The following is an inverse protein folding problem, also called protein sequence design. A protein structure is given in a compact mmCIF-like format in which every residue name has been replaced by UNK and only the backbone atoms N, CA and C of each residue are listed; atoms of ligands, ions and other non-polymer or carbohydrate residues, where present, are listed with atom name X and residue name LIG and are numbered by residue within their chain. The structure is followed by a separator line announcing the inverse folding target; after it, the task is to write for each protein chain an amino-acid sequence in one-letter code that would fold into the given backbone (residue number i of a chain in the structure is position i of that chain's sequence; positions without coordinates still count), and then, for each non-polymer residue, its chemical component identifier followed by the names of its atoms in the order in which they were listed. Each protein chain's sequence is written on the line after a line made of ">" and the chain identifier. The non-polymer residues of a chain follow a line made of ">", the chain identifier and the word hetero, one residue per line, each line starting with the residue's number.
data_IF_172120123205
#
_entry.id   IF_172120123205
#
_cell.length_a   1.000
_cell.length_b   1.000
_cell.length_c   1.000
_cell.angle_alpha   90.00
_cell.angle_beta   90.00
_cell.angle_gamma   90.00
#
_symmetry.space_group_name_H-M   'P 1'
#
loop_
_entity.id
_entity.type
_entity.pdbx_description
1 polymer ?
#
# COMPACT_ATOMS: atom_id res chain seq x y z
N UNK A 1 -23.29 -14.44 4.84
CA UNK A 1 -22.49 -14.58 6.19
C UNK A 1 -21.28 -13.92 6.26
N UNK A 2 -21.52 -12.53 5.71
CA UNK A 2 -19.70 -12.49 5.02
C UNK A 2 -19.38 -10.80 6.47
N UNK A 3 -20.68 -10.61 6.19
CA UNK A 3 -20.49 -9.43 7.50
C UNK A 3 -19.96 -9.50 8.82
N UNK A 4 -19.99 -10.61 9.27
CA UNK A 4 -19.17 -10.96 10.59
C UNK A 4 -18.01 -11.39 10.83
N UNK A 5 -17.77 -12.19 9.52
CA UNK A 5 -16.05 -11.81 8.81
C UNK A 5 -15.41 -10.72 8.86
N UNK A 6 -15.98 -10.28 8.01
CA UNK A 6 -15.67 -8.68 7.80
C UNK A 6 -15.11 -7.65 8.80
N UNK A 7 -16.47 -7.66 10.05
CA UNK A 7 -16.09 -7.55 11.48
C UNK A 7 -14.80 -7.99 11.98
N UNK A 8 -14.14 -9.35 12.08
CA UNK A 8 -13.57 -9.72 12.72
C UNK A 8 -12.17 -9.47 11.82
N UNK A 9 -12.10 -9.57 10.76
CA UNK A 9 -10.43 -8.86 10.16
C UNK A 9 -10.60 -7.68 10.58
N UNK A 10 -11.84 -6.72 10.26
CA UNK A 10 -11.29 -5.25 10.52
C UNK A 10 -10.81 -4.98 12.56
N UNK A 11 -11.30 -6.09 12.95
CA UNK A 11 -10.60 -6.08 14.91
C UNK A 11 -9.42 -6.47 14.87
N UNK A 12 -9.08 -7.29 13.73
CA UNK A 12 -7.79 -8.18 14.04
C UNK A 12 -6.33 -6.32 13.33
N UNK A 13 -7.01 -6.06 12.10
CA UNK A 13 -6.57 -5.13 11.87
C UNK A 13 -6.20 -3.93 12.60
N UNK A 14 -7.21 -3.58 13.72
CA UNK A 14 -7.10 -1.96 14.46
C UNK A 14 -6.53 -2.64 15.78
N UNK A 15 -5.88 -4.13 16.21
CA UNK A 15 -5.09 -4.98 17.00
C UNK A 15 -3.77 -4.97 16.37
N UNK A 16 -3.44 -4.55 15.01
CA UNK A 16 -2.01 -4.88 14.65
C UNK A 16 -1.91 -2.94 14.80
N UNK A 17 -2.74 -2.23 14.50
CA UNK A 17 -2.50 -1.25 14.46
C UNK A 17 -2.08 -0.23 15.80
N UNK A 18 -2.53 -0.86 17.10
CA UNK A 18 -2.58 -0.92 18.37
C UNK A 18 -1.05 -1.09 19.05
N UNK A 19 -0.79 -2.43 18.18
CA UNK A 19 0.29 -3.19 18.37
C UNK A 19 1.74 -2.62 16.87
N UNK A 20 2.62 -1.87 17.51
CA UNK A 20 3.80 -1.84 16.61
C UNK A 20 4.91 -3.10 16.47
N UNK A 21 4.76 -4.20 17.34
CA UNK A 21 5.39 -5.21 17.37
C UNK A 21 4.65 -6.53 16.78
N UNK A 22 3.63 -6.36 16.12
CA UNK A 22 2.61 -7.25 15.50
C UNK A 22 3.50 -7.57 13.53
N UNK A 23 3.63 -8.71 13.78
CA UNK A 23 3.85 -9.12 12.15
C UNK A 23 3.06 -8.91 10.93
N UNK A 24 3.70 -8.26 9.93
CA UNK A 24 2.70 -8.44 8.39
C UNK A 24 2.32 -9.43 8.56
N UNK A 25 1.36 -9.81 7.65
CA UNK A 25 0.30 -10.80 7.44
C UNK A 25 -0.54 -10.26 5.94
N UNK A 26 -0.97 -11.70 5.57
CA UNK A 26 -1.97 -12.26 4.19
C UNK A 26 -3.21 -11.62 5.00
N UNK A 27 -4.07 -10.63 3.87
CA UNK A 27 -5.42 -9.45 3.79
C UNK A 27 -6.16 -10.07 3.34
N UNK A 28 -7.66 -10.37 3.22
CA UNK A 28 -8.56 -10.47 2.36
C UNK A 28 -8.94 -9.44 1.90
N UNK A 29 -9.43 -9.80 0.45
CA UNK A 29 -9.75 -8.56 0.08
C UNK A 29 -10.92 -7.97 -0.10
N UNK A 30 -11.68 -8.75 0.36
CA UNK A 30 -13.17 -7.92 0.97
C UNK A 30 -12.93 -6.79 2.28
N UNK A 31 -11.49 -7.32 2.96
CA UNK A 31 -11.50 -6.72 4.58
C UNK A 31 -10.97 -5.20 3.74
N UNK A 32 -10.00 -5.53 2.71
CA UNK A 32 -9.45 -4.09 2.49
C UNK A 32 -10.41 -3.47 1.40
N UNK A 33 -11.55 -3.94 0.63
CA UNK A 33 -12.54 -3.20 0.07
C UNK A 33 -13.64 -2.75 1.18
N UNK A 34 -13.86 -3.44 2.20
CA UNK A 34 -14.43 -2.63 3.57
C UNK A 34 -14.29 -0.97 4.06
N UNK A 35 -12.98 -1.09 4.22
CA UNK A 35 -11.69 -0.46 4.74
C UNK A 35 -11.48 1.26 3.64
N UNK A 36 -11.71 0.63 2.74
CA UNK A 36 -11.21 1.91 1.54
C UNK A 36 -12.30 2.12 0.66
N UNK A 37 -14.04 1.36 1.07
CA UNK A 37 -14.89 2.10 0.43
C UNK A 37 -14.96 1.69 -1.00
N UNK A 38 -14.99 0.52 -1.19
CA UNK A 38 -14.72 -0.31 -2.57
C UNK A 38 -13.49 0.53 -3.60
N UNK A 39 -12.75 1.06 -2.69
CA UNK A 39 -11.24 2.02 -3.56
C UNK A 39 -12.13 2.92 -3.80
N UNK A 40 -13.22 3.63 -4.08
CA UNK A 40 -13.91 4.98 -4.18
C UNK A 40 -12.71 5.94 -4.26
N UNK A 41 -12.55 6.65 -5.44
CA UNK A 41 -11.75 7.67 -5.66
C UNK A 41 -11.90 8.73 -4.76
N UNK A 42 -12.74 9.10 -3.82
CA UNK A 42 -12.62 9.63 -2.64
C UNK A 42 -11.34 9.24 -1.61
N UNK A 43 -11.25 8.09 -1.79
CA UNK A 43 -10.22 7.76 -0.65
C UNK A 43 -8.86 7.91 -1.32
N UNK A 44 -8.91 7.99 -2.98
CA UNK A 44 -7.25 8.02 -3.17
C UNK A 44 -6.62 9.17 -3.27
N UNK A 45 -5.49 8.65 -2.02
CA UNK A 45 -4.74 9.81 -1.51
C UNK A 45 -3.33 10.38 -2.57
N UNK A 46 -2.97 9.27 -3.59
CA UNK A 46 -2.03 8.85 -4.96
C UNK A 46 -1.99 8.51 -5.94
N UNK A 47 -1.49 8.77 -6.56
CA UNK A 47 -1.11 8.02 -7.99
C UNK A 47 0.03 7.92 -8.57
N UNK A 48 0.46 7.13 -9.05
CA UNK A 48 1.93 6.71 -10.26
C UNK A 48 1.62 5.96 -11.32
N UNK A 49 2.31 5.86 -12.08
CA UNK A 49 2.48 5.33 -13.32
C UNK A 49 2.36 3.84 -12.85
N UNK A 50 2.67 2.84 -11.43
CA UNK A 50 2.25 1.39 -11.57
C UNK A 50 1.55 1.34 -10.14
N UNK A 51 0.71 2.28 -9.70
CA UNK A 51 0.14 1.99 -8.14
C UNK A 51 -0.75 3.24 -8.29
N UNK A 52 -2.15 3.04 -7.70
CA UNK A 52 -2.93 3.97 -6.82
C UNK A 52 -2.67 3.84 -5.60
N UNK A 53 -2.70 4.69 -4.69
CA UNK A 53 -2.61 4.88 -3.29
C UNK A 53 -4.26 5.09 -2.58
N UNK A 54 -4.88 4.23 -1.94
CA UNK A 54 -6.01 4.67 -0.84
C UNK A 54 -5.71 4.39 0.07
N UNK A 55 -6.69 5.78 0.90
CA UNK A 55 -6.78 5.64 2.62
C UNK A 55 -7.85 4.76 2.56
N UNK A 56 -7.48 3.90 3.84
CA UNK A 56 -8.52 3.03 4.33
C UNK A 56 -8.24 3.15 5.60
N UNK A 57 -9.93 3.26 6.32
CA UNK A 57 -10.59 3.98 7.76
C UNK A 57 -10.73 2.36 8.56
N UNK A 58 -9.80 2.13 9.51
CA UNK A 58 -10.25 1.54 10.68
C UNK A 58 -10.30 1.57 12.03
N UNK A 59 -11.65 1.91 12.48
CA UNK A 59 -12.07 2.46 13.59
C UNK A 59 -11.92 4.05 13.22
N UNK A 60 -10.93 4.71 14.64
CA UNK A 60 -10.07 5.55 14.62
C UNK A 60 -8.36 5.98 14.00
N UNK A 61 -8.38 5.08 12.65
CA UNK A 61 -7.13 5.22 12.44
C UNK A 61 -7.02 4.72 10.84
N UNK A 62 -6.25 5.40 10.70
CA UNK A 62 -5.80 4.83 9.06
C UNK A 62 -4.65 4.26 8.72
N UNK A 63 -5.16 3.64 7.38
CA UNK A 63 -4.53 3.10 6.31
C UNK A 63 -3.97 3.11 5.09
N UNK A 64 -2.68 3.20 4.47
CA UNK A 64 -2.28 3.49 3.52
C UNK A 64 -2.89 2.34 2.64
N UNK A 65 -3.41 2.14 1.65
CA UNK A 65 -3.83 0.72 0.73
C UNK A 65 -2.31 1.49 -0.67
N UNK A 66 -1.63 0.44 -0.87
CA UNK A 66 -1.21 0.88 -2.56
C UNK A 66 -1.69 -0.60 -3.35
N UNK A 67 -2.65 -0.49 -4.43
CA UNK A 67 -3.03 -1.13 -4.74
C UNK A 67 -2.48 -0.89 -6.49
N UNK A 68 -1.63 -2.55 -6.37
CA UNK A 68 -0.79 -1.92 -8.33
C UNK A 68 -1.37 -2.17 -9.18
N UNK A 69 -1.25 -1.45 -9.83
CA UNK A 69 -1.60 -1.29 -11.95
C UNK A 69 -1.28 -2.73 -12.45
N UNK A 70 -2.28 -3.74 -12.65
CA UNK A 70 -1.75 -4.33 -13.88
C UNK A 70 -1.02 -4.19 -15.01
N UNK A 71 -0.07 -3.88 -15.13
CA UNK A 71 0.63 -3.80 -16.20
C UNK A 71 1.37 -4.81 -16.74
N UNK A 72 1.86 -5.16 -17.95
CA UNK A 72 2.06 -6.31 -18.73
C UNK A 72 3.88 -7.00 -17.81
N UNK A 73 4.56 -5.63 -17.33
CA UNK A 73 5.76 -6.22 -16.63
C UNK A 73 5.35 -6.03 -15.14
N UNK A 74 4.44 -6.25 -14.40
CA UNK A 74 3.94 -6.53 -13.70
C UNK A 74 3.78 -8.54 -12.76
N UNK A 75 4.97 -9.16 -12.92
CA UNK A 75 4.62 -10.27 -12.77
C UNK A 75 4.73 -10.73 -11.22
N UNK A 76 4.14 -12.08 -11.10
CA UNK A 76 4.17 -12.70 -9.96
C UNK A 76 5.51 -12.70 -8.78
N UNK A 77 6.12 -13.02 -9.30
CA UNK A 77 8.08 -13.24 -8.63
C UNK A 77 8.04 -11.48 -8.52
N UNK A 78 8.04 -10.68 -9.29
CA UNK A 78 8.40 -9.24 -8.60
C UNK A 78 7.21 -8.73 -7.68
N UNK A 79 6.06 -8.92 -7.64
CA UNK A 79 5.00 -8.82 -6.26
C UNK A 79 5.81 -9.95 -4.89
N UNK A 80 6.00 -10.83 -5.11
CA UNK A 80 6.54 -11.74 -4.07
C UNK A 80 7.89 -11.00 -3.37
N UNK A 81 8.48 -10.47 -4.35
CA UNK A 81 9.97 -10.42 -4.00
C UNK A 81 9.93 -9.06 -3.17
N UNK A 82 8.67 -7.47 -3.71
CA UNK A 82 8.49 -7.12 -2.85
C UNK A 82 8.04 -7.27 -1.52
N UNK A 83 6.79 -8.01 -1.56
CA UNK A 83 6.18 -8.42 -0.41
C UNK A 83 7.21 -9.21 0.84
N UNK A 84 8.46 -10.13 -0.06
CA UNK A 84 9.66 -10.96 0.82
C UNK A 84 10.63 -9.57 1.48
N UNK A 85 10.82 -8.57 1.04
CA UNK A 85 11.62 -7.78 1.31
C UNK A 85 10.70 -6.47 2.33
N UNK A 86 9.58 -6.28 2.14
CA UNK A 86 8.99 -5.25 3.44
C UNK A 86 8.42 -6.48 4.65
N UNK A 87 8.20 -7.64 4.07
CA UNK A 87 8.12 -8.24 5.54
C UNK A 87 8.98 -8.34 6.34
N UNK A 88 10.60 -8.32 5.65
CA UNK A 88 12.13 -7.84 6.42
C UNK A 88 12.34 -6.30 7.03
N UNK A 89 11.67 -5.36 6.79
CA UNK A 89 11.81 -4.06 6.70
C UNK A 89 11.53 -3.49 7.93
N UNK A 90 12.47 -3.40 8.86
CA UNK A 90 11.68 -3.00 10.15
C UNK A 90 12.74 -1.86 10.39
N UNK A 91 12.58 -0.70 10.51
CA UNK A 91 13.27 0.25 10.71
C UNK A 91 12.39 1.21 11.26
N UNK A 92 12.91 2.81 12.16
CA UNK A 92 12.19 3.77 12.54
C UNK A 92 12.20 5.02 11.65
N UNK A 93 12.47 4.63 10.67
CA UNK A 93 12.44 5.75 9.28
C UNK A 93 11.95 4.92 8.15
N UNK A 94 11.29 3.44 8.24
CA UNK A 94 10.49 3.17 6.94
C UNK A 94 8.93 2.95 7.49
N UNK A 95 7.78 3.74 6.41
CA UNK A 95 6.78 3.43 6.97
C UNK A 95 6.38 1.85 7.17
N UNK A 96 5.69 1.62 8.42
CA UNK A 96 5.28 0.57 8.99
C UNK A 96 4.58 -0.43 7.93
N UNK A 97 4.74 -1.55 7.60
CA UNK A 97 4.34 -2.42 6.22
C UNK A 97 3.82 -3.33 7.39
N UNK A 98 2.12 -3.46 7.68
CA UNK A 98 1.25 -4.10 7.70
C UNK A 98 0.56 -5.40 7.31
N UNK A 99 0.56 -5.63 6.08
CA UNK A 99 0.24 -7.02 5.30
C UNK A 99 -0.02 -6.53 3.40
N UNK A 100 -0.21 -7.53 3.03
CA UNK A 100 -0.37 -7.37 1.98
C UNK A 100 -1.63 -8.18 1.48
N UNK A 101 -2.19 -8.47 0.36
CA UNK A 101 -3.50 -9.19 -0.59
C UNK A 101 -2.84 -9.83 -2.15
N UNK A 102 -2.85 -11.04 -2.27
CA UNK A 102 -2.71 -11.55 -3.21
C UNK A 102 -3.74 -12.36 -3.74
N UNK A 103 -5.33 -11.08 -4.50
CA UNK A 103 -6.21 -12.26 -4.90
C UNK A 103 -6.47 -12.62 -6.16
N UNK A 104 -6.79 -12.90 -7.02
CA UNK A 104 -6.82 -13.31 -8.41
C UNK A 104 -8.08 -13.71 -8.80
N UNK A 105 -8.83 -13.02 -9.44
CA UNK A 105 -10.35 -13.44 -9.79
C UNK A 105 -10.29 -13.65 -10.86
N UNK A 106 -11.18 -14.57 -11.76
CA UNK A 106 -11.33 -14.78 -13.20
C UNK A 106 -12.96 -14.00 -13.34
N UNK A 107 -12.77 -12.80 -14.60
CA UNK A 107 -13.81 -12.23 -14.86
C UNK A 107 -14.04 -12.79 -16.50
N UNK A 108 -15.35 -13.06 -16.82
CA UNK A 108 -15.42 -13.15 -18.49
C UNK A 108 -15.38 -11.17 -19.07
N UNK A 109 -15.04 -11.28 -20.26
CA UNK A 109 -14.48 -10.23 -20.93
C UNK A 109 -14.59 -10.33 -22.44
N UNK A 110 -15.33 -9.74 -22.91
CA UNK A 110 -15.70 -9.56 -24.27
C UNK A 110 -14.21 -8.68 -25.06
N UNK A 111 -13.64 -9.86 -25.35
CA UNK A 111 -11.75 -9.72 -26.45
C UNK A 111 -12.98 -9.81 -28.14
N UNK A 112 -12.49 -8.67 -29.31
CA UNK A 112 -12.71 -8.50 -30.47
C UNK A 112 -14.11 -9.65 -30.54
N UNK A 113 -15.10 -9.44 -29.36
CA UNK A 113 -16.71 -9.69 -29.67
C UNK A 113 -16.43 -11.53 -29.61
N UNK A 114 -15.59 -12.17 -28.75
CA UNK A 114 -15.27 -13.20 -28.01
C UNK A 114 -15.57 -13.10 -26.82
N UNK A 115 -16.16 -14.20 -26.08
CA UNK A 115 -16.07 -14.16 -24.28
C UNK A 115 -15.02 -14.74 -23.98
N UNK A 116 -13.72 -14.30 -23.59
CA UNK A 116 -12.62 -14.88 -22.89
C UNK A 116 -12.62 -14.95 -21.08
N UNK A 117 -11.93 -15.79 -20.51
CA UNK A 117 -11.84 -15.61 -19.17
C UNK A 117 -10.66 -14.90 -19.21
N UNK A 118 -10.28 -13.45 -18.24
CA UNK A 118 -9.72 -13.09 -17.86
C UNK A 118 -9.10 -12.45 -16.65
N UNK A 119 -8.01 -12.72 -16.06
CA UNK A 119 -7.55 -12.75 -14.54
C UNK A 119 -7.90 -11.13 -14.45
N UNK A 120 -8.34 -11.21 -13.35
CA UNK A 120 -8.41 -9.96 -12.37
C UNK A 120 -7.60 -10.12 -11.23
N UNK A 121 -6.17 -9.39 -11.09
CA UNK A 121 -5.08 -9.66 -10.71
C UNK A 121 -5.60 -8.04 -9.18
N UNK A 122 -5.71 -8.61 -8.19
CA UNK A 122 -5.80 -7.84 -6.98
C UNK A 122 -4.74 -7.78 -6.14
N UNK A 123 -3.55 -7.04 -6.24
CA UNK A 123 -2.27 -7.40 -5.74
C UNK A 123 -2.07 -6.17 -4.74
N UNK A 124 -2.27 -5.55 -3.44
CA UNK A 124 -2.42 -4.94 -2.62
C UNK A 124 -1.13 -4.83 -1.16
N UNK A 125 -0.85 -3.48 -1.14
CA UNK A 125 0.51 -3.41 0.09
C UNK A 125 -0.65 -2.26 1.28
N UNK A 126 0.02 -2.83 2.14
CA UNK A 126 -1.04 -2.24 3.09
C UNK A 126 -0.08 -1.40 4.06
N UNK A 127 0.15 -0.66 4.41
CA UNK A 127 1.00 0.25 5.42
C UNK A 127 -0.24 1.29 6.35
N UNK A 128 0.84 1.53 7.43
CA UNK A 128 0.36 2.39 8.58
C UNK A 128 0.57 3.92 7.91
N UNK A 129 -0.34 4.74 7.82
CA UNK A 129 -0.84 5.91 7.24
C UNK A 129 0.05 6.72 7.79
N UNK A 130 0.67 7.80 7.24
CA UNK A 130 1.45 8.84 7.60
C UNK A 130 0.97 9.93 6.93
N UNK A 131 0.72 10.91 7.76
CA UNK A 131 -0.32 12.43 7.64
C UNK A 131 0.66 12.80 6.71
N UNK A 132 1.98 13.29 6.97
CA UNK A 132 2.81 13.64 6.39
C UNK A 132 2.79 13.22 4.78
N UNK A 133 2.25 14.67 3.98
CA UNK A 133 2.59 14.16 2.10
C UNK A 133 4.22 13.62 1.65
N UNK A 134 3.81 12.78 0.36
CA UNK A 134 4.67 12.19 0.05
C UNK A 134 6.02 13.45 0.19
N UNK A 135 7.08 12.88 0.27
CA UNK A 135 8.40 13.44 0.37
C UNK A 135 8.79 14.21 -1.13
N UNK A 136 8.38 14.44 -1.89
CA UNK A 136 8.31 14.53 -3.57
C UNK A 136 8.16 16.40 -3.32
N UNK A 137 7.04 16.52 -2.64
CA UNK A 137 6.66 18.21 -2.23
C UNK A 137 7.60 19.12 -1.69
N UNK A 138 7.92 18.08 -0.78
CA UNK A 138 9.34 19.09 0.24
C UNK A 138 10.85 19.06 -0.21
N UNK A 139 10.86 18.35 -1.60
CA UNK A 139 11.98 18.27 -2.56
C UNK A 139 12.10 19.22 -3.24
N UNK A 140 10.73 19.31 -3.76
CA UNK A 140 11.01 20.43 -4.89
C UNK A 140 10.83 21.91 -4.60
N UNK A 141 10.31 21.91 -3.52
CA UNK A 141 9.89 23.61 -2.80
C UNK A 141 11.41 23.83 -3.11
N UNK A 142 11.89 24.76 -3.64
CA UNK A 142 13.25 25.80 -3.38
C UNK A 142 12.90 27.06 -2.06
N UNK A 143 11.76 27.26 -2.45
CA UNK A 143 11.26 28.46 -1.64
C UNK A 143 10.50 28.51 -0.49
N UNK A 144 9.84 27.38 -0.36
CA UNK A 144 8.42 26.95 1.07
C UNK A 144 8.90 25.48 1.83
N UNK A 145 9.34 25.34 2.68
CA UNK A 145 9.11 24.66 3.43
C UNK A 145 9.69 23.33 4.69
N UNK A 146 11.20 23.33 4.37
CA UNK A 146 12.22 22.84 5.40
C UNK A 146 13.16 23.29 5.54
N UNK A 147 13.44 23.53 6.80
CA UNK A 147 15.18 23.89 7.43
C UNK A 147 15.56 22.89 6.68
N UNK A 148 17.14 23.08 6.21
CA UNK A 148 17.92 22.27 6.09
C UNK A 148 18.77 21.06 7.40
N UNK A 149 18.82 21.09 8.87
CA UNK A 149 18.14 20.22 9.76
C UNK A 149 17.23 19.45 9.32
N UNK A 150 15.63 19.33 8.85
CA UNK A 150 14.79 18.63 8.79
C UNK A 150 15.24 17.62 7.36
N UNK A 151 16.11 18.45 6.71
CA UNK A 151 16.39 17.63 5.36
C UNK A 151 17.50 16.75 5.30
N UNK A 152 17.98 17.46 6.49
CA UNK A 152 19.14 16.47 6.91
C UNK A 152 18.86 15.01 7.79
N UNK A 153 17.64 14.98 8.46
CA UNK A 153 17.15 14.32 9.17
C UNK A 153 16.34 13.24 8.71
N UNK A 154 16.06 13.74 7.14
CA UNK A 154 15.29 12.89 5.93
C UNK A 154 16.30 12.16 5.25
N UNK A 155 17.14 12.76 4.95
CA UNK A 155 18.32 12.10 4.24
C UNK A 155 19.40 10.89 5.05
N UNK A 156 19.31 11.29 6.39
CA UNK A 156 19.64 10.29 7.34
C UNK A 156 18.86 9.31 7.56
N UNK A 157 17.14 9.09 7.34
CA UNK A 157 16.70 8.40 7.50
C UNK A 157 16.59 7.75 6.31
N UNK A 158 16.44 7.92 5.20
CA UNK A 158 16.70 6.83 3.78
C UNK A 158 17.84 6.45 4.11
N UNK A 159 18.95 6.85 4.70
CA UNK A 159 20.28 6.12 4.13
C UNK A 159 20.41 4.96 5.46
N UNK A 160 19.50 5.62 6.80
CA UNK A 160 19.61 4.60 7.58
C UNK A 160 18.76 3.32 7.59
N UNK A 161 17.82 4.07 6.79
CA UNK A 161 16.60 2.61 6.05
C UNK A 161 17.06 1.83 5.29
N UNK A 162 17.94 1.49 4.62
CA UNK A 162 18.24 1.15 3.11
C UNK A 162 18.34 -0.47 3.72
N UNK A 163 17.68 -1.13 3.64
CA UNK A 163 17.53 -2.46 3.12
C UNK A 163 17.28 -2.18 0.88
N UNK A 164 18.57 -2.07 0.33
CA UNK A 164 17.85 -1.98 -1.05
C UNK A 164 16.61 -1.98 -1.64
N UNK A 165 16.07 -0.49 -1.64
CA UNK A 165 14.55 -0.86 -2.37
C UNK A 165 14.95 0.37 -3.38
N UNK A 166 14.78 0.19 -4.52
CA UNK A 166 14.68 0.70 -5.75
C UNK A 166 13.14 1.76 -5.93
N UNK A 167 12.91 2.83 -5.25
CA UNK A 167 12.32 3.89 -6.11
C UNK A 167 10.91 3.75 -5.80
N UNK A 168 10.22 4.03 -4.24
CA UNK A 168 9.17 5.13 -4.23
C UNK A 168 9.73 6.76 -5.08
N UNK A 169 9.57 6.68 -6.26
CA UNK A 169 9.52 7.53 -7.79
C UNK A 169 8.90 7.11 -8.71
N UNK A 170 8.26 8.44 -8.41
CA UNK A 170 7.20 8.50 -10.16
C UNK A 170 7.96 8.75 -11.31
N UNK A 171 7.64 7.63 -12.19
CA UNK A 171 7.95 7.97 -13.77
C UNK A 171 7.00 7.33 -14.60
#
# INVERSE_FOLDING_TARGET
>A
MDGKISIRYKVDLERMLLNGSAQPTHMQLSLLEDITDCFSDDQQIGSGGFAVVYKGIVGKRMVAMKKLSQTLDMHENKFHKEVECLMKAKHKNIVRFLGYCSDTQGRIADYEGKFVMADLRNWLLCFEYVPNESLDKYITDASGGLEWGERYQIIKGICEGNCTERRFGTS
#
